data_IF_378193814049
#
_entry.id   IF_378193814049
#
_cell.length_a   1.000
_cell.length_b   1.000
_cell.length_c   1.000
_cell.angle_alpha   90.00
_cell.angle_beta   90.00
_cell.angle_gamma   90.00
#
_symmetry.space_group_name_H-M   'P 1'
#
loop_
_entity.id
_entity.type
_entity.pdbx_description
1 polymer ?
#
# COMPACT_ATOMS: atom_id res chain seq x y z
N UNK A 1 1.68 6.86 -3.72
CA UNK A 1 0.94 5.71 -3.07
C UNK A 1 0.99 6.34 -1.39
N UNK A 2 -0.63 6.19 -1.38
CA UNK A 2 -0.95 6.26 0.30
C UNK A 2 -1.11 5.02 0.91
N UNK A 3 -0.47 4.66 2.12
CA UNK A 3 -1.34 3.37 2.79
C UNK A 3 -2.59 3.75 3.65
N UNK A 4 -3.51 3.18 3.88
CA UNK A 4 -4.29 3.22 4.41
C UNK A 4 -3.87 3.56 5.76
N UNK A 5 -4.67 4.18 6.61
CA UNK A 5 -4.45 4.77 8.04
C UNK A 5 -4.62 3.48 9.14
N UNK A 6 -4.18 3.46 10.87
CA UNK A 6 -4.37 2.31 11.73
C UNK A 6 -5.45 1.66 11.42
N UNK A 7 -5.52 0.33 11.31
CA UNK A 7 -6.93 -0.79 11.55
C UNK A 7 -6.13 -1.47 13.21
N UNK A 8 -7.71 -2.30 13.74
CA UNK A 8 -6.87 -3.01 14.77
C UNK A 8 -6.10 -4.18 14.61
N UNK A 9 -6.17 -4.69 13.09
CA UNK A 9 -5.17 -6.26 12.61
C UNK A 9 -4.33 -5.06 12.39
N UNK A 10 -4.19 -4.38 11.69
CA UNK A 10 -2.78 -3.66 11.20
C UNK A 10 -1.84 -3.26 12.42
N UNK A 11 -2.42 -2.98 13.70
CA UNK A 11 -1.85 -2.73 14.83
C UNK A 11 -1.57 -3.79 15.69
N UNK A 12 -2.19 -4.52 15.64
CA UNK A 12 -1.70 -6.63 16.11
C UNK A 12 -0.98 -7.25 15.14
N UNK A 13 -0.50 -6.68 13.81
CA UNK A 13 -0.07 -7.23 13.20
C UNK A 13 -0.71 -8.38 12.09
N UNK A 14 -1.72 -8.82 12.57
CA UNK A 14 -3.08 -9.67 11.56
C UNK A 14 -2.65 -9.09 9.97
N UNK A 15 -2.25 -9.95 9.09
CA UNK A 15 -2.75 -10.12 7.96
C UNK A 15 -4.20 -9.82 7.43
N UNK A 16 -4.13 -9.05 6.75
CA UNK A 16 -5.68 -9.07 6.19
C UNK A 16 -5.66 -7.84 5.10
N UNK A 17 -6.46 -8.93 3.68
CA UNK A 17 -7.36 -8.61 3.12
C UNK A 17 -8.55 -8.42 2.20
N UNK A 18 -8.78 -9.15 2.81
CA UNK A 18 -10.83 -9.32 2.90
C UNK A 18 -11.82 -8.89 3.51
N UNK A 19 -10.93 -8.72 4.50
CA UNK A 19 -11.84 -8.72 5.97
C UNK A 19 -11.64 -6.78 5.87
N UNK A 20 -13.46 -6.54 5.95
CA UNK A 20 -13.37 -5.36 6.22
C UNK A 20 -13.07 -4.76 7.65
N UNK A 21 -12.23 -3.74 7.79
CA UNK A 21 -12.42 -3.46 9.03
C UNK A 21 -11.85 -1.45 8.97
N UNK A 22 -12.34 -1.04 9.77
CA UNK A 22 -12.50 0.42 10.08
C UNK A 22 -11.21 0.93 10.40
N UNK A 23 -10.73 2.16 10.51
CA UNK A 23 -10.09 2.68 10.83
C UNK A 23 -9.75 2.99 12.51
N UNK A 24 -8.87 2.86 13.38
CA UNK A 24 -9.07 2.99 14.62
C UNK A 24 -8.64 4.92 14.80
N UNK A 25 -9.33 5.39 15.98
CA UNK A 25 -9.18 6.79 16.21
C UNK A 25 -7.62 7.02 15.73
N UNK A 26 -6.68 6.40 16.21
CA UNK A 26 -5.34 6.96 16.03
C UNK A 26 -5.04 6.39 14.70
N UNK A 27 -5.84 5.54 13.69
CA UNK A 27 -5.86 5.57 12.18
C UNK A 27 -6.58 6.77 11.41
N UNK A 28 -7.76 7.24 11.92
CA UNK A 28 -8.15 8.73 11.27
C UNK A 28 -7.50 9.80 11.82
N UNK A 29 -6.83 9.66 12.80
CA UNK A 29 -5.69 11.22 12.87
C UNK A 29 -4.97 11.23 11.94
N UNK A 30 -4.07 9.51 11.68
CA UNK A 30 -2.85 9.12 10.88
C UNK A 30 -3.35 10.03 9.25
N UNK A 31 -4.88 9.37 8.98
CA UNK A 31 -5.14 9.91 7.84
C UNK A 31 -5.63 11.80 7.44
N UNK A 32 -5.98 11.44 8.37
CA UNK A 32 -5.84 13.41 8.25
C UNK A 32 -4.68 14.24 8.33
N UNK A 33 -3.83 13.49 8.98
CA UNK A 33 -2.10 14.37 8.90
C UNK A 33 -1.96 14.38 8.04
N UNK A 34 -2.11 12.69 6.88
CA UNK A 34 -1.21 12.49 5.55
C UNK A 34 -1.62 14.03 4.14
N UNK A 35 -2.84 14.46 4.40
CA UNK A 35 -3.06 15.49 3.64
C UNK A 35 -2.43 16.78 4.29
N UNK A 36 -1.50 17.06 4.83
CA UNK A 36 -0.76 17.89 5.12
C UNK A 36 0.38 17.89 4.57
N UNK A 37 1.08 16.27 4.11
CA UNK A 37 2.00 15.64 3.52
C UNK A 37 1.60 15.76 1.90
N UNK A 38 0.47 15.43 1.85
CA UNK A 38 -0.08 15.56 0.02
C UNK A 38 -0.13 16.92 -0.28
N UNK A 39 -0.35 17.70 0.17
CA UNK A 39 -0.70 19.65 0.00
C UNK A 39 0.69 19.66 -0.44
N UNK A 40 1.74 19.23 0.52
CA UNK A 40 3.14 19.62 0.32
C UNK A 40 3.88 18.89 -0.98
N UNK A 41 2.96 17.91 -1.72
CA UNK A 41 3.78 17.34 -2.54
C UNK A 41 3.15 18.07 -4.18
N UNK A 42 2.41 19.24 -3.56
CA UNK A 42 1.75 20.06 -5.05
C UNK A 42 1.11 19.29 -6.21
N UNK A 43 0.43 18.33 -6.42
CA UNK A 43 -0.23 17.26 -6.98
C UNK A 43 -0.60 18.32 -7.93
N UNK A 44 -0.59 17.87 -9.25
CA UNK A 44 -1.31 18.23 -10.56
C UNK A 44 -2.92 17.39 -10.77
N UNK A 45 -3.76 18.22 -10.74
CA UNK A 45 -5.62 17.72 -10.85
C UNK A 45 -5.17 16.22 -10.88
N UNK A 46 -4.61 15.24 -9.58
CA UNK A 46 -4.56 13.86 -9.31
C UNK A 46 -5.87 13.09 -9.49
N UNK A 47 -5.30 11.92 -10.17
CA UNK A 47 -6.41 10.82 -10.55
C UNK A 47 -6.28 10.12 -9.55
N UNK A 48 -7.10 9.82 -8.41
CA UNK A 48 -6.96 8.96 -7.69
C UNK A 48 -8.15 8.08 -6.86
N UNK A 49 -7.37 6.73 -7.24
CA UNK A 49 -7.97 5.30 -7.28
C UNK A 49 -7.53 4.68 -5.90
N UNK A 50 -8.23 3.67 -5.64
CA UNK A 50 -8.90 3.73 -3.96
C UNK A 50 -9.13 1.95 -4.26
N UNK A 51 -8.73 1.46 -3.24
CA UNK A 51 -9.07 -0.28 -3.01
C UNK A 51 -10.40 -0.31 -2.83
N UNK A 52 -11.72 -0.70 -3.02
CA UNK A 52 -12.58 -1.02 -2.73
C UNK A 52 -12.82 -1.42 -1.18
N UNK A 53 -11.64 -1.34 0.01
CA UNK A 53 -11.77 -1.71 1.45
C UNK A 53 -11.96 -0.11 2.18
N UNK A 54 -13.04 -1.01 3.20
CA UNK A 54 -13.67 1.12 3.50
C UNK A 54 -12.48 2.02 4.24
N UNK A 55 -10.79 0.82 4.96
CA UNK A 55 -10.13 1.23 5.33
C UNK A 55 -9.70 2.70 4.66
N UNK A 56 -9.12 2.36 3.13
CA UNK A 56 -8.63 2.91 1.78
C UNK A 56 -9.62 4.13 1.66
N UNK A 57 -10.83 3.77 1.43
CA UNK A 57 -11.50 4.74 1.00
C UNK A 57 -11.97 5.88 2.01
N UNK A 58 -12.06 5.60 3.13
CA UNK A 58 -11.78 5.96 4.38
C UNK A 58 -10.78 7.29 4.34
N UNK A 59 -9.48 6.52 4.29
CA UNK A 59 -8.21 7.03 4.62
C UNK A 59 -7.95 8.17 3.38
N UNK A 60 -8.72 7.87 2.50
CA UNK A 60 -8.78 9.19 0.84
C UNK A 60 -9.69 10.34 1.70
N UNK A 61 -10.69 10.10 1.91
CA UNK A 61 -11.75 10.61 1.96
C UNK A 61 -10.79 11.88 3.47
N UNK A 62 -10.10 11.43 4.52
CA UNK A 62 -10.07 11.83 5.58
C UNK A 62 -8.36 13.15 5.33
N UNK A 63 -7.85 12.18 4.45
CA UNK A 63 -6.84 12.61 3.67
C UNK A 63 -7.10 14.21 1.99
N UNK A 64 -8.48 14.32 2.62
CA UNK A 64 -8.75 15.17 1.50
C UNK A 64 -8.64 15.22 0.20
N UNK A 65 -8.96 13.55 -0.48
CA UNK A 65 -8.92 13.27 -1.63
C UNK A 65 -10.10 12.89 -2.00
N UNK A 66 -10.42 13.33 -3.59
CA UNK A 66 -11.41 12.82 -4.26
C UNK A 66 -11.35 11.83 -4.84
N UNK A 67 -12.43 10.71 -4.62
CA UNK A 67 -11.74 9.28 -5.35
C UNK A 67 -12.20 9.50 -6.51
N UNK A 68 -11.67 8.94 -7.64
CA UNK A 68 -12.14 9.11 -9.14
C UNK A 68 -12.72 7.40 -9.61
N UNK A 69 -11.84 6.69 -9.06
CA UNK A 69 -11.86 5.00 -9.51
C UNK A 69 -11.74 4.49 -7.77
N UNK A 70 -12.56 3.45 -8.04
CA UNK A 70 -12.62 2.33 -6.85
C UNK A 70 -12.23 1.29 -7.70
N UNK A 71 -10.86 0.47 -7.50
CA UNK A 71 -10.63 -0.42 -8.07
C UNK A 71 -10.02 -1.76 -7.31
N UNK A 72 -10.37 -2.98 -7.63
CA UNK A 72 -9.91 -4.42 -7.05
C UNK A 72 -8.18 -4.46 -7.35
N UNK A 73 -7.74 -3.73 -8.49
CA UNK A 73 -6.86 -3.79 -8.84
C UNK A 73 -5.70 -3.62 -7.68
N UNK A 74 -5.71 -2.81 -7.16
CA UNK A 74 -5.06 -2.12 -6.13
C UNK A 74 -5.87 -2.88 -4.40
N UNK A 75 -6.26 -3.90 -4.60
CA UNK A 75 -6.17 -4.61 -2.96
C UNK A 75 -4.94 -4.92 -2.33
N UNK A 76 -4.81 -5.47 -1.39
CA UNK A 76 -4.23 -5.80 -0.29
C UNK A 76 -3.79 -7.07 -1.54
N UNK A 77 -2.52 -8.07 -1.15
CA UNK A 77 -2.52 -8.93 -1.10
C UNK A 77 -3.08 -10.44 -0.39
N UNK A 78 -4.06 -10.91 -1.43
CA UNK A 78 -4.44 -11.61 -0.69
C UNK A 78 -4.42 -13.29 0.27
N UNK A 79 -4.53 -13.13 1.58
CA UNK A 79 -3.65 -13.90 2.12
C UNK A 79 -4.06 -15.42 2.26
N UNK A 80 -5.38 -15.36 1.71
CA UNK A 80 -6.34 -16.69 1.33
C UNK A 80 -6.40 -17.24 2.95
N UNK A 81 -5.81 -18.56 3.66
CA UNK A 81 -5.82 -19.51 4.69
C UNK A 81 -4.91 -18.73 5.99
N UNK A 82 -4.54 -17.38 5.69
CA UNK A 82 -3.58 -17.01 6.42
C UNK A 82 -4.37 -15.13 6.69
N UNK A 83 -5.63 -14.68 6.35
CA UNK A 83 -6.07 -14.21 7.00
C UNK A 83 -6.50 -14.12 8.02
N UNK A 84 -6.10 -12.72 9.05
CA UNK A 84 -6.45 -13.13 10.12
C UNK A 84 -5.07 -13.34 11.61
N UNK A 85 -4.48 -13.71 10.60
CA UNK A 85 -3.01 -14.63 11.52
C UNK A 85 -1.85 -13.53 11.45
N UNK A 86 -0.90 -13.75 12.59
CA UNK A 86 0.28 -12.82 12.20
C UNK A 86 1.41 -13.70 11.72
N UNK A 87 2.70 -13.20 11.39
CA UNK A 87 3.38 -13.70 10.49
C UNK A 87 4.37 -14.63 11.58
N UNK A 88 4.16 -14.56 13.04
CA UNK A 88 4.53 -15.35 14.55
C UNK A 88 3.81 -16.40 14.38
N UNK A 89 2.54 -16.44 14.15
CA UNK A 89 1.39 -17.59 14.17
C UNK A 89 1.55 -18.42 12.81
N UNK A 90 1.81 -18.15 11.64
CA UNK A 90 2.15 -18.75 10.78
C UNK A 90 3.72 -19.35 11.04
N UNK A 91 4.34 -19.00 11.35
CA UNK A 91 5.91 -19.46 11.21
C UNK A 91 6.36 -20.71 12.48
N UNK A 92 4.97 -20.37 13.17
CA UNK A 92 4.90 -22.02 14.06
C UNK A 92 4.22 -23.28 13.16
N UNK A 93 4.00 -23.29 12.02
CA UNK A 93 3.59 -24.12 11.66
C UNK A 93 4.42 -24.15 9.93
N UNK A 94 4.80 -22.72 9.67
CA UNK A 94 5.73 -23.16 8.30
C UNK A 94 7.54 -21.60 8.72
N UNK A 95 8.40 -22.38 9.60
CA UNK A 95 9.40 -21.60 9.84
C UNK A 95 9.73 -20.89 8.58
N UNK A 96 10.20 -19.57 8.69
CA UNK A 96 10.66 -18.79 7.71
C UNK A 96 9.88 -18.14 6.47
N UNK A 97 8.18 -18.68 6.92
CA UNK A 97 7.69 -18.00 5.84
C UNK A 97 7.71 -16.41 6.13
N UNK A 98 7.56 -16.57 4.86
CA UNK A 98 7.87 -14.90 4.24
C UNK A 98 6.55 -14.61 3.14
N UNK A 99 5.29 -13.54 2.98
CA UNK A 99 4.51 -13.65 1.57
C UNK A 99 5.41 -13.38 0.69
N UNK A 100 6.49 -13.11 0.42
CA UNK A 100 7.18 -12.76 -0.61
C UNK A 100 7.77 -14.02 -1.37
N UNK A 101 7.56 -15.02 -1.00
CA UNK A 101 8.61 -15.87 -1.01
C UNK A 101 7.77 -17.20 -0.70
N UNK A 102 6.84 -17.26 -0.22
CA UNK A 102 5.92 -18.45 0.21
C UNK A 102 4.51 -18.11 -0.15
N UNK A 103 3.72 -17.20 -0.63
CA UNK A 103 2.74 -16.76 -0.84
C UNK A 103 1.59 -17.31 0.44
N UNK A 104 0.71 -17.66 0.09
CA UNK A 104 -0.55 -17.45 0.78
C UNK A 104 -1.56 -18.89 0.39
N UNK A 105 -1.61 -19.89 1.54
CA UNK A 105 -2.38 -21.23 0.58
C UNK A 105 -4.31 -20.48 0.81
N UNK A 106 -4.49 -20.96 -0.59
CA UNK A 106 -5.70 -20.17 -1.28
C UNK A 106 -5.72 -18.58 -1.35
N UNK A 107 -4.64 -18.07 -1.08
CA UNK A 107 -4.93 -16.93 -1.39
C UNK A 107 -3.78 -16.81 -3.15
N UNK A 108 -3.02 -14.71 -3.20
CA UNK A 108 -2.23 -14.61 -4.09
C UNK A 108 -0.97 -15.42 -4.17
N UNK A 109 -0.17 -16.19 -4.99
CA UNK A 109 1.60 -16.34 -5.31
C UNK A 109 1.93 -14.75 -5.40
N UNK A 110 3.29 -14.31 -5.69
CA UNK A 110 4.09 -13.79 -5.68
C UNK A 110 3.84 -13.35 -7.23
N UNK A 111 3.83 -14.50 -7.84
CA UNK A 111 3.87 -14.12 -9.32
C UNK A 111 2.17 -13.38 -10.15
N UNK A 112 1.35 -13.95 -9.49
CA UNK A 112 -0.09 -13.27 -9.30
C UNK A 112 -0.01 -12.06 -8.83
N UNK A 113 0.83 -11.72 -7.91
CA UNK A 113 0.93 -10.08 -7.36
C UNK A 113 1.79 -9.20 -7.85
N UNK A 114 2.99 -9.93 -8.75
CA UNK A 114 3.68 -9.66 -9.48
C UNK A 114 2.68 -8.85 -10.95
N UNK A 115 1.65 -9.59 -11.32
CA UNK A 115 1.42 -9.45 -12.65
C UNK A 115 0.27 -8.38 -12.73
N UNK A 116 -0.15 -8.29 -11.28
CA UNK A 116 -1.48 -7.33 -10.80
C UNK A 116 -1.08 -5.91 -10.59
N UNK A 117 0.73 -5.83 -9.90
CA UNK A 117 1.39 -4.52 -9.51
C UNK A 117 1.73 -3.88 -11.29
N UNK A 118 1.74 -4.87 -12.13
CA UNK A 118 2.29 -4.57 -13.26
C UNK A 118 1.20 -3.61 -14.15
N UNK A 119 0.17 -4.31 -13.72
CA UNK A 119 -1.42 -4.51 -14.74
C UNK A 119 -1.20 -2.43 -13.86
N UNK A 120 -1.27 -2.54 -12.28
CA UNK A 120 -1.55 -1.00 -12.31
C UNK A 120 -0.60 -0.18 -12.29
N UNK A 121 0.90 -0.68 -12.55
CA UNK A 121 1.20 0.27 -13.39
C UNK A 121 1.17 0.69 -14.51
N UNK A 122 0.49 0.06 -15.23
CA UNK A 122 0.24 -0.02 -16.92
C UNK A 122 -0.89 1.36 -16.67
N UNK A 123 -2.10 1.17 -15.61
CA UNK A 123 -2.77 1.53 -15.95
C UNK A 123 -2.39 3.43 -15.16
N UNK A 124 -1.79 3.66 -13.96
CA UNK A 124 -1.32 4.57 -13.89
C UNK A 124 -0.54 5.31 -15.10
N UNK A 125 0.51 4.79 -15.64
CA UNK A 125 1.20 5.46 -16.41
C UNK A 125 0.23 6.39 -17.50
N UNK A 126 -1.12 5.35 -17.97
CA UNK A 126 -2.00 5.90 -19.09
C UNK A 126 -2.38 7.64 -18.56
N UNK A 127 -2.95 7.44 -16.94
CA UNK A 127 -3.42 8.75 -16.47
C UNK A 127 -2.46 9.82 -15.97
N UNK A 128 -1.04 9.28 -16.34
CA UNK A 128 0.11 10.03 -16.18
C UNK A 128 1.18 11.07 -16.96
N UNK A 129 0.16 10.79 -18.09
CA UNK A 129 0.13 11.22 -19.46
C UNK A 129 -0.04 12.67 -19.23
N UNK A 130 -1.00 13.20 -18.38
CA UNK A 130 -2.02 14.71 -17.85
C UNK A 130 -1.91 14.79 -16.59
N UNK A 131 -2.09 13.98 -16.15
CA UNK A 131 -2.22 14.19 -14.45
C UNK A 131 -0.86 13.59 -13.45
N UNK A 132 -1.39 13.81 -12.13
CA UNK A 132 -0.85 13.02 -11.40
C UNK A 132 -1.97 11.86 -10.94
N UNK A 133 -0.90 10.85 -10.41
CA UNK A 133 -1.60 9.32 -9.63
C UNK A 133 -1.34 8.94 -8.73
N UNK A 134 -2.64 8.99 -7.88
CA UNK A 134 -2.89 8.26 -6.28
C UNK A 134 -3.34 7.01 -6.35
N UNK A 135 -2.41 6.11 -6.04
CA UNK A 135 -3.33 4.98 -5.41
C UNK A 135 -3.12 5.12 -3.79
N UNK A 136 -4.73 4.92 -3.24
CA UNK A 136 -5.25 4.82 -1.82
C UNK A 136 -4.87 3.14 -1.30
N UNK A 137 -3.99 2.78 -0.74
CA UNK A 137 -4.12 1.11 -0.77
C UNK A 137 -3.70 0.48 0.72
N UNK A 138 -2.90 -0.23 0.42
CA UNK A 138 -2.41 -0.99 1.64
C UNK A 138 -0.94 -1.36 1.46
N UNK A 139 -0.27 -2.43 2.73
CA UNK A 139 0.55 -2.33 2.95
C UNK A 139 1.59 -3.08 1.93
N UNK A 140 1.30 -4.59 2.03
CA UNK A 140 1.75 -4.97 1.09
C UNK A 140 1.64 -4.90 -0.80
N UNK A 141 0.81 -4.59 -0.98
CA UNK A 141 0.95 -4.34 -2.16
C UNK A 141 1.49 -3.17 -3.16
N UNK A 142 1.04 -2.19 -2.27
CA UNK A 142 2.42 -0.82 -2.73
C UNK A 142 3.77 -1.25 -2.49
N UNK A 143 4.11 -2.03 -1.47
CA UNK A 143 5.49 -2.47 -1.34
C UNK A 143 5.94 -3.25 -2.86
N UNK A 144 4.96 -4.08 -3.22
CA UNK A 144 4.78 -4.42 -4.65
C UNK A 144 5.14 -4.00 -5.80
N UNK A 145 4.07 -2.67 -5.68
CA UNK A 145 3.98 -1.97 -6.80
C UNK A 145 5.23 -1.11 -7.18
N UNK A 146 6.12 -0.46 -5.58
CA UNK A 146 7.26 0.09 -5.90
C UNK A 146 8.54 -0.27 -5.99
N UNK A 147 8.55 -2.06 -5.99
CA UNK A 147 9.32 -2.88 -6.95
C UNK A 147 9.41 -2.79 -7.81
N UNK A 148 8.07 -3.05 -8.28
CA UNK A 148 7.64 -3.41 -9.90
C UNK A 148 7.92 -2.04 -10.29
N UNK A 149 7.37 -0.48 -10.00
CA UNK A 149 7.56 0.65 -10.32
C UNK A 149 9.50 0.71 -10.91
N UNK A 150 10.10 0.39 -9.79
CA UNK A 150 11.80 0.65 -9.92
C UNK A 150 12.36 -1.09 -10.68
N UNK A 151 11.64 -1.74 -11.34
CA UNK A 151 12.13 -2.43 -11.99
C UNK A 151 13.00 -3.80 -11.65
N UNK A 152 12.66 -3.77 -10.32
CA UNK A 152 13.42 -4.60 -9.56
C UNK A 152 12.47 -6.10 -9.28
N UNK A 153 12.49 -7.25 -8.82
CA UNK A 153 11.89 -8.63 -8.85
C UNK A 153 10.88 -8.56 -7.30
N UNK A 154 9.87 -8.42 -7.38
CA UNK A 154 8.89 -7.95 -6.50
C UNK A 154 9.13 -8.75 -5.13
N UNK A 155 9.55 -9.59 -4.73
CA UNK A 155 10.18 -10.58 -3.46
C UNK A 155 11.05 -8.92 -2.64
N UNK A 156 11.81 -8.31 -3.33
CA UNK A 156 12.56 -7.09 -2.63
C UNK A 156 11.69 -6.33 -2.24
N UNK A 157 10.24 -6.13 -2.48
CA UNK A 157 9.45 -5.31 -1.41
C UNK A 157 9.45 -5.37 -0.02
N UNK A 158 9.97 -6.72 0.44
CA UNK A 158 10.04 -6.97 1.78
C UNK A 158 11.67 -6.23 2.24
N UNK A 159 12.37 -5.24 1.13
CA UNK A 159 13.00 -3.89 1.93
C UNK A 159 12.64 -2.95 2.11
N UNK A 160 11.11 -2.38 1.97
CA UNK A 160 10.83 -1.30 2.09
C UNK A 160 9.58 -1.07 3.23
N UNK A 161 9.62 -0.11 3.97
CA UNK A 161 8.61 0.41 4.59
C UNK A 161 7.43 1.32 4.07
N UNK A 162 6.72 0.52 4.69
CA UNK A 162 5.06 1.40 4.27
C UNK A 162 4.00 1.40 5.56
N UNK A 163 4.94 2.30 6.65
CA UNK A 163 4.01 2.53 7.56
C UNK A 163 2.24 2.66 7.07
N UNK A 164 1.18 2.73 8.37
CA UNK A 164 0.27 3.29 8.21
C UNK A 164 -0.21 4.69 8.08
N UNK A 165 -0.89 5.01 7.02
CA UNK A 165 -1.08 6.40 6.55
C UNK A 165 0.41 7.14 6.08
N UNK A 166 1.36 6.19 5.50
CA UNK A 166 2.37 6.67 4.92
C UNK A 166 2.50 6.55 3.26
N UNK A 167 3.45 7.60 2.78
CA UNK A 167 3.23 7.95 1.40
C UNK A 167 4.88 7.43 0.70
N UNK A 168 4.49 6.79 -0.39
CA UNK A 168 5.48 6.71 -1.03
C UNK A 168 5.51 7.53 -2.71
N UNK A 169 6.35 8.16 -3.28
CA UNK A 169 6.44 9.22 -4.30
C UNK A 169 7.15 8.31 -5.28
N UNK A 170 6.60 7.54 -6.34
CA UNK A 170 7.14 7.22 -7.81
C UNK A 170 7.42 8.42 -8.89
N UNK A 171 8.27 8.48 -9.52
CA UNK A 171 8.40 9.39 -10.67
C UNK A 171 8.98 9.21 -11.70
N UNK A 172 9.87 9.73 -11.90
CA UNK A 172 10.80 9.86 -13.18
C UNK A 172 12.36 10.88 -12.88
N UNK A 173 13.44 10.65 -13.45
CA UNK A 173 14.84 11.09 -13.42
C UNK A 173 15.11 10.95 -14.79
N UNK A 174 15.00 11.84 -16.10
CA UNK A 174 15.87 11.52 -16.90
C UNK A 174 14.90 10.37 -17.91
N UNK A 175 13.86 10.05 -17.71
CA UNK A 175 13.22 8.81 -18.08
C UNK A 175 13.32 7.70 -17.73
N UNK A 176 13.92 7.82 -16.21
CA UNK A 176 14.07 6.54 -15.57
C UNK A 176 13.53 6.84 -14.37
N UNK A 177 12.23 5.59 -14.20
CA UNK A 177 11.48 5.44 -13.27
C UNK A 177 12.39 5.03 -11.88
N UNK A 178 11.71 6.13 -10.96
CA UNK A 178 12.66 6.35 -9.02
C UNK A 178 11.45 6.24 -8.47
N UNK A 179 12.26 5.53 -7.33
CA UNK A 179 11.56 5.99 -5.90
C UNK A 179 11.91 7.41 -5.35
N UNK A 180 11.35 8.33 -5.33
CA UNK A 180 11.78 9.50 -5.03
C UNK A 180 11.42 10.03 -3.35
N UNK A 181 10.46 9.21 -3.09
CA UNK A 181 10.18 9.52 -1.58
C UNK A 181 9.78 8.11 -0.96
N UNK A 182 10.05 7.44 0.12
CA UNK A 182 9.41 6.43 0.74
C UNK A 182 8.86 6.66 2.29
N UNK A 183 8.19 6.28 2.76
CA UNK A 183 7.48 5.98 4.13
C UNK A 183 7.47 7.44 4.93
N UNK A 184 7.22 8.18 4.05
CA UNK A 184 6.43 9.98 4.57
C UNK A 184 5.17 9.46 5.26
N UNK A 185 5.67 10.19 6.65
CA UNK A 185 4.22 10.81 7.21
C UNK A 185 3.98 11.66 8.03
N UNK A 186 2.65 12.24 8.07
CA UNK A 186 2.52 13.43 8.35
C UNK A 186 2.43 13.81 10.25
N UNK A 187 2.50 12.25 10.69
CA UNK A 187 2.83 12.62 11.87
C UNK A 187 4.34 11.34 12.48
N UNK A 188 4.37 11.49 13.68
CA UNK A 188 5.43 11.04 14.40
C UNK A 188 5.98 9.21 13.45
N UNK A 189 6.46 8.84 13.03
CA UNK A 189 7.12 7.28 12.90
C UNK A 189 7.12 6.69 13.96
N UNK A 190 6.47 5.65 14.71
CA UNK A 190 7.06 5.58 15.61
C UNK A 190 8.51 4.29 15.41
N UNK A 191 9.30 4.42 16.08
CA UNK A 191 10.89 4.06 15.71
C UNK A 191 11.13 2.95 15.34
N UNK A 192 11.07 2.19 14.16
CA UNK A 192 11.65 0.97 14.09
C UNK A 192 11.95 -0.12 14.85
N UNK A 193 11.48 -1.01 15.84
CA UNK A 193 12.04 -1.78 16.66
C UNK A 193 13.10 -2.56 15.61
N UNK A 194 14.49 -2.27 16.21
CA UNK A 194 15.48 -3.72 15.73
C UNK A 194 15.21 -4.37 16.31
#
# INVERSE_FOLDING_TARGET
LLRHGETEWSKSGKHTSRTELELTEHGRVQAEAAADTLKQMQLEDPYVISSPRVRATTTAELAGLTVDEVSPLISEWDYGDYEGTTTEEIRKAVPNWLVWTHGCPGGETSAEVCERADRAIEVALQHMQSRDVVFVGHGHFSRAVITRWIEQPVYEGIRFAMPAASLAVCGFEHGVRQLSALAQTGHPNPAVST
#
